data_IF_677155124435
#
_entry.id   IF_677155124435
#
_cell.length_a   1.000
_cell.length_b   1.000
_cell.length_c   1.000
_cell.angle_alpha   90.00
_cell.angle_beta   90.00
_cell.angle_gamma   90.00
#
_symmetry.space_group_name_H-M   'P 1'
#
loop_
_entity.id
_entity.type
_entity.pdbx_description
1 polymer ?
#
# COMPACT_ATOMS: atom_id res chain seq x y z
N UNK A 1 52.00 0.48 45.50
CA UNK A 1 51.13 0.81 46.48
C UNK A 1 49.92 0.90 45.94
N UNK A 2 49.00 -0.19 46.31
CA UNK A 2 47.17 -0.41 46.32
C UNK A 2 46.42 0.79 45.95
N UNK A 3 45.27 0.62 45.04
CA UNK A 3 44.04 1.31 44.27
C UNK A 3 43.40 2.10 45.63
N UNK A 4 42.50 3.03 45.09
CA UNK A 4 41.92 3.63 45.68
C UNK A 4 40.32 3.82 44.67
N UNK A 5 39.17 2.90 45.32
CA UNK A 5 37.78 3.00 44.99
C UNK A 5 37.34 3.87 45.93
N UNK A 6 36.58 5.12 44.97
CA UNK A 6 34.76 4.34 45.54
C UNK A 6 34.06 4.89 43.97
N UNK A 7 32.82 4.87 44.09
CA UNK A 7 31.97 4.10 45.30
C UNK A 7 30.80 4.48 44.09
N UNK A 8 29.85 3.35 44.76
CA UNK A 8 28.42 3.02 43.91
C UNK A 8 27.43 4.12 44.07
N UNK A 9 27.55 4.27 43.28
CA UNK A 9 25.81 5.56 43.29
C UNK A 9 24.67 4.41 42.65
N UNK A 10 23.68 3.54 43.75
CA UNK A 10 22.36 3.27 43.36
C UNK A 10 21.27 4.53 42.93
N UNK A 11 21.10 4.73 41.75
CA UNK A 11 20.78 6.09 41.33
C UNK A 11 18.91 5.03 40.38
N UNK A 12 18.30 4.24 41.33
CA UNK A 12 16.82 3.87 40.98
C UNK A 12 16.08 5.22 40.86
N UNK A 13 16.39 4.85 38.87
CA UNK A 13 14.83 5.45 38.24
C UNK A 13 13.83 4.98 37.90
N UNK A 14 13.26 4.84 38.50
CA UNK A 14 11.61 3.97 38.15
C UNK A 14 10.86 5.32 37.47
N UNK A 15 11.23 5.33 35.94
CA UNK A 15 10.26 6.23 34.82
C UNK A 15 9.29 4.88 34.04
N UNK A 16 8.08 4.46 34.71
CA UNK A 16 7.34 3.60 34.89
C UNK A 16 5.82 5.06 33.76
N UNK A 17 6.96 5.34 32.36
CA UNK A 17 5.80 6.40 32.03
C UNK A 17 4.99 5.43 31.28
N UNK A 18 3.62 5.68 31.72
CA UNK A 18 2.05 5.24 30.97
C UNK A 18 2.17 5.33 29.31
N UNK A 19 2.94 5.14 28.83
CA UNK A 19 2.93 5.54 27.24
C UNK A 19 1.37 4.88 26.23
N UNK A 20 0.73 4.31 26.99
CA UNK A 20 -0.12 3.10 26.31
C UNK A 20 -1.54 3.91 25.54
N UNK A 21 -1.45 4.82 24.86
CA UNK A 21 -2.63 5.83 24.48
C UNK A 21 -2.77 5.51 22.96
N UNK A 22 -1.52 6.03 22.48
CA UNK A 22 -1.69 6.59 21.17
C UNK A 22 -1.55 4.81 20.39
N UNK A 23 -1.09 4.17 20.62
CA UNK A 23 -1.38 2.49 19.98
C UNK A 23 -2.47 2.38 19.66
N UNK A 24 -3.83 2.33 20.36
CA UNK A 24 -4.97 1.81 20.70
C UNK A 24 -5.90 2.76 19.20
N UNK A 25 -5.16 4.14 18.87
CA UNK A 25 -5.99 5.01 18.39
C UNK A 25 -6.20 4.85 16.79
N UNK A 26 -4.81 4.27 16.62
CA UNK A 26 -4.80 3.59 14.95
C UNK A 26 -4.62 2.20 14.77
N UNK A 27 -4.69 1.18 15.69
CA UNK A 27 -5.46 0.28 15.60
C UNK A 27 -6.71 0.45 15.09
N UNK A 28 -7.90 0.94 15.72
CA UNK A 28 -9.18 0.85 15.54
C UNK A 28 -9.49 1.64 14.25
N UNK A 29 -8.34 2.55 14.13
CA UNK A 29 -8.97 3.13 12.91
C UNK A 29 -8.77 1.97 11.90
N UNK A 30 -7.30 1.23 12.10
CA UNK A 30 -7.03 -0.49 10.74
C UNK A 30 -8.20 -0.73 10.65
N UNK A 31 -8.92 -1.24 11.65
CA UNK A 31 -9.95 -1.86 11.70
C UNK A 31 -11.13 -1.63 11.29
N UNK A 32 -11.38 -0.73 11.33
CA UNK A 32 -12.77 0.25 10.64
C UNK A 32 -12.24 0.48 8.99
N UNK A 33 -11.13 0.47 8.63
CA UNK A 33 -10.95 0.88 7.37
C UNK A 33 -10.82 -0.94 6.60
N UNK A 34 -10.60 -1.54 7.47
CA UNK A 34 -11.05 -3.48 7.02
C UNK A 34 -12.48 -3.85 6.95
N UNK A 35 -12.88 -2.99 7.98
CA UNK A 35 -14.25 -3.45 8.02
C UNK A 35 -15.38 -2.53 6.74
N UNK A 36 -14.69 -1.29 6.34
CA UNK A 36 -15.30 -0.74 5.67
C UNK A 36 -15.07 -1.29 4.11
N UNK A 37 -13.66 -2.20 3.47
CA UNK A 37 -13.61 -3.05 2.77
C UNK A 37 -14.53 -3.97 2.18
N UNK A 38 -14.48 -5.16 3.27
CA UNK A 38 -15.75 -5.72 3.71
C UNK A 38 -17.34 -4.98 3.21
N UNK A 39 -17.32 -3.78 3.75
CA UNK A 39 -18.99 -3.34 3.52
C UNK A 39 -18.84 -3.38 1.95
N UNK A 40 -17.81 -2.96 1.48
CA UNK A 40 -18.04 -2.86 -0.28
C UNK A 40 -18.03 -3.91 -1.10
N UNK A 41 -17.74 -5.21 0.09
CA UNK A 41 -17.91 -6.45 -0.74
C UNK A 41 -19.30 -6.69 -0.43
N UNK A 42 -19.76 -6.52 0.55
CA UNK A 42 -21.27 -6.99 0.91
C UNK A 42 -22.51 -6.05 0.28
N UNK A 43 -22.04 -4.21 -0.12
CA UNK A 43 -22.54 -3.86 -0.50
C UNK A 43 -22.57 -4.03 -2.25
N UNK A 44 -21.59 -4.83 -2.64
CA UNK A 44 -21.84 -5.49 -4.14
C UNK A 44 -22.65 -6.39 -4.10
N UNK A 45 -22.62 -7.17 -3.51
CA UNK A 45 -23.65 -8.44 -3.55
C UNK A 45 -25.26 -8.08 -3.64
N UNK A 46 -25.55 -7.28 -2.56
CA UNK A 46 -26.61 -6.58 -2.41
C UNK A 46 -27.04 -5.55 -3.36
N UNK A 47 -26.27 -5.18 -4.44
CA UNK A 47 -26.34 -4.27 -5.08
C UNK A 47 -26.92 -2.98 -4.40
N UNK A 48 -26.15 -2.21 -3.50
CA UNK A 48 -26.52 -1.56 -2.70
C UNK A 48 -25.26 -0.16 -3.20
N UNK A 49 -25.46 0.00 -4.44
CA UNK A 49 -24.29 1.26 -5.13
C UNK A 49 -24.02 2.45 -4.52
N UNK A 50 -25.40 3.03 -3.85
CA UNK A 50 -25.46 4.16 -3.07
C UNK A 50 -24.23 4.37 -1.56
N UNK A 51 -24.24 2.78 -0.65
CA UNK A 51 -23.51 2.44 -0.19
C UNK A 51 -21.99 2.46 -0.56
N UNK A 52 -21.70 1.82 -1.42
CA UNK A 52 -20.17 1.54 -2.14
C UNK A 52 -19.41 2.96 -2.64
N UNK A 53 -20.61 4.00 -2.87
CA UNK A 53 -20.32 5.09 -3.41
C UNK A 53 -19.98 5.74 -2.29
N UNK A 54 -20.33 5.68 -0.61
CA UNK A 54 -20.39 6.54 0.42
C UNK A 54 -19.23 5.72 1.27
N UNK A 55 -19.37 4.43 1.07
CA UNK A 55 -17.60 3.91 1.74
C UNK A 55 -16.85 4.20 0.87
N UNK A 56 -16.41 4.12 -0.16
CA UNK A 56 -15.22 4.32 -1.03
C UNK A 56 -14.97 5.91 -0.93
N UNK A 57 -15.81 6.70 -0.40
CA UNK A 57 -15.33 8.38 -0.16
C UNK A 57 -15.12 8.51 1.28
N UNK A 58 -15.39 7.42 1.99
CA UNK A 58 -14.98 7.63 3.67
C UNK A 58 -13.28 6.73 3.45
N UNK A 59 -13.22 6.00 2.53
CA UNK A 59 -12.12 5.09 2.94
C UNK A 59 -11.20 6.00 2.13
N UNK A 60 -11.31 6.77 0.96
CA UNK A 60 -10.11 7.70 0.37
C UNK A 60 -10.25 9.12 1.54
N UNK A 61 -10.95 9.36 2.07
CA UNK A 61 -11.00 10.73 2.84
C UNK A 61 -9.77 10.03 3.96
N UNK A 62 -10.11 9.01 4.52
CA UNK A 62 -9.39 8.45 5.86
C UNK A 62 -7.65 8.20 5.13
N UNK A 63 -7.52 7.57 4.21
CA UNK A 63 -6.37 7.40 3.24
C UNK A 63 -5.76 8.31 2.70
N UNK A 64 -5.93 9.58 2.65
CA UNK A 64 -5.87 11.57 2.36
C UNK A 64 -5.50 11.87 3.60
N UNK A 65 -5.81 11.90 4.36
CA UNK A 65 -5.67 12.48 6.02
C UNK A 65 -4.36 11.54 6.10
N UNK A 66 -4.35 10.01 6.22
CA UNK A 66 -3.37 9.11 6.79
C UNK A 66 -2.66 8.23 5.65
N UNK A 67 -1.97 8.81 5.28
CA UNK A 67 -1.47 8.11 3.54
C UNK A 67 -1.30 6.17 3.79
N UNK A 68 -0.32 6.44 5.21
CA UNK A 68 0.26 4.67 5.62
C UNK A 68 -1.32 3.75 5.66
N UNK A 69 -2.35 4.16 6.07
CA UNK A 69 -3.49 3.57 6.02
C UNK A 69 -4.14 2.73 4.47
N UNK A 70 -3.38 3.35 3.40
CA UNK A 70 -3.72 2.74 2.11
C UNK A 70 -2.82 1.38 2.10
N UNK A 71 -2.14 1.26 2.63
CA UNK A 71 -1.96 -0.38 2.84
C UNK A 71 -2.70 -1.20 3.50
N UNK A 72 -3.28 -0.83 4.45
CA UNK A 72 -4.39 -1.91 5.15
C UNK A 72 -5.86 -1.81 3.90
N UNK A 73 -5.85 -1.03 3.21
CA UNK A 73 -7.00 -1.09 2.55
C UNK A 73 -6.81 -1.62 1.39
N UNK A 74 -5.55 -1.37 0.65
CA UNK A 74 -5.28 -2.22 -0.56
C UNK A 74 -4.25 -3.85 0.05
N UNK A 75 -3.88 -4.33 1.56
CA UNK A 75 -3.84 -5.79 1.60
C UNK A 75 -4.96 -6.61 1.75
N UNK A 76 -6.67 -5.58 2.52
CA UNK A 76 -7.84 -5.83 2.58
C UNK A 76 -8.42 -6.14 1.29
N UNK A 77 -8.58 -5.53 0.10
CA UNK A 77 -8.89 -5.74 -1.04
C UNK A 77 -8.43 -6.91 -1.87
N UNK A 78 -7.23 -6.98 -1.53
CA UNK A 78 -6.64 -8.12 -2.19
C UNK A 78 -6.69 -9.39 -2.08
N UNK A 79 -7.14 -9.69 -0.82
CA UNK A 79 -7.62 -10.86 0.12
C UNK A 79 -9.28 -10.89 -0.74
N UNK A 80 -10.14 -9.70 -0.76
CA UNK A 80 -11.41 -10.17 -0.72
C UNK A 80 -11.81 -10.52 -1.93
N UNK A 81 -10.73 -10.05 -2.73
CA UNK A 81 -10.89 -10.35 -4.41
C UNK A 81 -11.66 -9.73 -4.63
N UNK A 82 -12.56 -10.05 -5.67
CA UNK A 82 -13.80 -9.35 -6.55
C UNK A 82 -14.93 -9.56 -5.38
N UNK A 83 -15.54 -8.29 -5.36
CA UNK A 83 -15.79 -7.00 -5.82
C UNK A 83 -14.95 -5.41 -5.58
N UNK A 84 -14.08 -6.04 -4.69
CA UNK A 84 -13.12 -4.91 -3.69
C UNK A 84 -12.03 -4.62 -4.36
N UNK A 85 -11.60 -5.24 -5.54
CA UNK A 85 -10.34 -4.53 -6.49
C UNK A 85 -10.42 -3.32 -6.92
N UNK A 86 -11.52 -3.00 -7.47
CA UNK A 86 -11.37 -1.35 -7.44
C UNK A 86 -10.82 -0.16 -6.07
N UNK A 87 -11.20 -0.93 -5.09
CA UNK A 87 -11.02 -0.08 -4.02
C UNK A 87 -9.54 -0.71 -3.72
N UNK A 88 -8.89 -1.42 -4.21
CA UNK A 88 -7.47 -2.18 -3.85
C UNK A 88 -6.85 -1.14 -4.76
N UNK A 89 -6.88 -0.64 -6.41
CA UNK A 89 -6.53 0.18 -6.86
C UNK A 89 -6.03 1.39 -6.98
N UNK A 90 -7.20 1.89 -6.01
CA UNK A 90 -7.43 3.47 -5.44
C UNK A 90 -5.89 3.43 -4.49
N UNK A 91 -6.20 2.63 -3.70
CA UNK A 91 -4.98 2.44 -2.39
C UNK A 91 -3.68 2.11 -3.17
N UNK A 92 -4.20 1.02 -3.97
CA UNK A 92 -2.46 1.05 -4.42
C UNK A 92 -2.16 2.07 -5.18
N UNK A 93 -2.60 3.09 -6.27
CA UNK A 93 -2.43 4.21 -6.70
C UNK A 93 -2.05 5.42 -5.46
N UNK A 94 -2.41 5.45 -4.17
CA UNK A 94 -1.90 6.21 -3.51
C UNK A 94 -0.48 5.74 -2.84
N UNK A 95 -0.46 4.78 -2.71
CA UNK A 95 1.28 3.82 -2.50
C UNK A 95 1.86 4.25 -3.98
N UNK A 96 1.93 3.63 -5.27
CA UNK A 96 2.57 4.44 -6.12
C UNK A 96 3.12 6.25 -5.76
N UNK A 97 2.36 7.02 -5.73
CA UNK A 97 2.97 8.03 -5.94
C UNK A 97 3.29 8.35 -4.71
N UNK A 98 3.29 8.19 -3.55
CA UNK A 98 4.15 8.27 -2.72
C UNK A 98 4.86 6.94 -1.64
N UNK A 99 5.65 6.04 -2.55
CA UNK A 99 6.20 4.48 -2.20
C UNK A 99 6.65 4.70 -0.53
N UNK A 100 7.61 5.81 -0.52
CA UNK A 100 8.63 5.97 0.82
C UNK A 100 7.49 6.05 2.20
N UNK A 101 7.08 7.13 2.36
CA UNK A 101 6.52 8.03 2.84
C UNK A 101 5.17 6.96 3.42
N UNK A 102 4.80 5.91 2.54
CA UNK A 102 3.40 4.83 2.31
C UNK A 102 3.98 3.74 3.57
N UNK A 103 4.95 3.08 2.47
CA UNK A 103 5.47 1.83 2.95
C UNK A 103 6.44 1.93 4.32
N UNK A 104 6.65 3.17 4.61
CA UNK A 104 7.89 3.16 5.83
C UNK A 104 7.80 3.36 6.93
N UNK A 105 6.27 4.00 7.27
CA UNK A 105 5.43 5.26 7.92
C UNK A 105 5.75 4.65 9.51
N UNK A 106 7.10 4.76 10.36
CA UNK A 106 7.33 4.22 11.72
C UNK A 106 6.44 4.71 12.75
N UNK A 107 5.08 5.64 12.52
CA UNK A 107 4.70 5.97 13.40
C UNK A 107 3.02 5.20 14.23
N UNK A 108 3.49 4.02 14.26
CA UNK A 108 2.35 3.32 14.31
C UNK A 108 1.48 2.84 13.84
N UNK A 109 1.09 1.89 13.28
CA UNK A 109 0.06 1.48 12.05
C UNK A 109 0.23 1.96 10.42
N UNK A 110 -0.61 0.85 9.80
CA UNK A 110 -0.37 0.72 8.39
C UNK A 110 0.97 0.40 7.76
N UNK A 111 1.37 1.31 6.82
CA UNK A 111 2.37 0.76 6.21
C UNK A 111 3.20 -0.91 5.49
N UNK A 112 3.81 -1.13 5.68
CA UNK A 112 4.51 -1.98 4.49
C UNK A 112 4.17 -3.51 5.83
N UNK A 113 4.26 -3.31 7.10
CA UNK A 113 3.60 -4.08 8.25
C UNK A 113 2.60 -4.54 8.49
N UNK A 114 1.58 -3.62 7.29
CA UNK A 114 0.02 -4.25 7.88
C UNK A 114 -0.21 -4.69 6.35
N UNK A 115 0.81 -5.48 5.99
CA UNK A 115 0.46 -5.74 4.17
C UNK A 115 1.03 -7.30 4.56
N UNK A 116 0.12 -8.13 3.98
CA UNK A 116 0.34 -9.75 3.90
C UNK A 116 1.08 -9.72 2.65
N UNK A 117 1.36 -11.37 2.67
CA UNK A 117 2.26 -11.87 1.57
C UNK A 117 1.99 -11.84 0.86
N UNK A 118 0.79 -11.66 -0.10
CA UNK A 118 0.41 -11.56 -1.43
C UNK A 118 0.29 -10.04 -1.85
N UNK A 119 -0.37 -9.30 -1.20
CA UNK A 119 0.03 -7.66 -1.18
C UNK A 119 1.50 -7.50 -1.28
N UNK A 120 2.31 -7.63 -0.62
CA UNK A 120 3.59 -7.19 -0.56
C UNK A 120 4.37 -7.55 -1.47
N UNK A 121 4.18 -9.28 -2.30
CA UNK A 121 4.64 -9.26 -3.46
C UNK A 121 4.00 -8.72 -4.60
N UNK A 122 3.11 -8.23 -4.34
CA UNK A 122 2.22 -7.34 -5.96
C UNK A 122 3.06 -6.06 -5.67
N UNK A 123 3.22 -5.66 -4.54
CA UNK A 123 4.06 -4.44 -4.72
C UNK A 123 5.50 -4.06 -5.05
N UNK A 124 6.17 -5.18 -4.49
CA UNK A 124 7.68 -5.45 -5.19
C UNK A 124 7.51 -5.80 -6.52
N UNK A 125 6.69 -6.50 -7.01
CA UNK A 125 6.61 -6.57 -8.62
C UNK A 125 6.08 -5.16 -9.37
N UNK A 126 5.87 -4.37 -8.73
CA UNK A 126 5.13 -2.99 -9.37
C UNK A 126 6.00 -2.31 -9.70
N UNK A 127 6.61 -2.11 -10.89
CA UNK A 127 7.03 -1.20 -11.73
C UNK A 127 6.74 0.26 -11.89
N UNK A 128 5.40 0.40 -11.40
CA UNK A 128 4.60 1.70 -11.34
C UNK A 128 5.23 2.69 -10.12
N UNK A 129 5.75 1.80 -8.72
CA UNK A 129 6.40 2.60 -7.53
C UNK A 129 7.37 3.58 -7.97
N UNK A 130 6.77 4.60 -7.58
CA UNK A 130 7.88 6.02 -7.47
C UNK A 130 8.98 6.45 -6.66
N UNK A 131 9.74 5.18 -6.36
CA UNK A 131 11.01 4.74 -5.63
C UNK A 131 11.77 4.43 -5.83
N UNK A 132 13.29 4.25 -5.06
CA UNK A 132 14.18 3.98 -5.46
C UNK A 132 14.03 2.42 -4.84
N UNK A 133 14.89 1.39 -5.61
CA UNK A 133 15.45 0.09 -5.01
C UNK A 133 15.30 -0.26 -3.50
N UNK A 134 16.24 0.61 -2.86
CA UNK A 134 16.14 0.95 -1.35
C UNK A 134 15.26 0.71 -0.66
N UNK A 135 14.27 1.88 -1.35
CA UNK A 135 12.62 1.83 -0.56
C UNK A 135 12.27 0.54 -0.29
N UNK A 136 12.39 -0.11 -1.83
CA UNK A 136 11.67 -1.48 -1.63
C UNK A 136 12.06 -2.43 -0.63
N UNK A 137 13.36 -2.30 -0.81
CA UNK A 137 14.26 -3.03 0.05
C UNK A 137 13.81 -3.10 1.59
N UNK A 138 13.97 -1.47 2.12
CA UNK A 138 13.53 -1.33 3.51
C UNK A 138 12.39 -1.47 3.69
N UNK A 139 10.99 -1.64 2.97
CA UNK A 139 9.50 -1.97 2.85
C UNK A 139 9.66 -3.58 3.51
N UNK A 140 10.35 -3.87 2.46
CA UNK A 140 10.71 -5.91 2.76
C UNK A 140 11.13 -5.99 3.98
N UNK A 141 12.05 -5.71 4.43
CA UNK A 141 13.21 -5.44 5.33
C UNK A 141 12.13 -5.42 7.03
N UNK A 142 11.43 -4.25 6.94
CA UNK A 142 10.70 -4.04 7.61
C UNK A 142 9.29 -5.07 7.98
N UNK A 143 9.01 -5.22 6.74
CA UNK A 143 7.74 -6.38 6.92
C UNK A 143 7.92 -7.74 7.44
N UNK A 144 9.30 -7.96 6.92
CA UNK A 144 9.58 -9.37 7.87
C UNK A 144 10.19 -9.14 9.27
N UNK A 145 10.96 -8.00 9.56
CA UNK A 145 10.99 -7.66 10.74
C UNK A 145 9.79 -7.64 11.97
N UNK A 146 8.70 -6.99 11.89
CA UNK A 146 7.68 -7.16 12.12
C UNK A 146 7.05 -8.83 12.28
N UNK A 147 7.16 -8.93 10.98
CA UNK A 147 6.21 -10.46 10.99
C UNK A 147 7.11 -11.62 11.86
N UNK A 148 8.22 -11.17 12.24
CA UNK A 148 9.20 -12.15 12.72
C UNK A 148 9.53 -11.50 14.36
N UNK A 149 8.94 -10.25 15.17
CA UNK A 149 8.66 -9.97 15.90
C UNK A 149 7.21 -10.19 16.48
N UNK A 150 6.91 -10.94 16.06
CA UNK A 150 4.93 -10.74 15.93
C UNK A 150 4.02 -12.35 16.49
N UNK A 151 5.08 -13.12 17.10
CA UNK A 151 4.69 -14.42 17.63
C UNK A 151 3.42 -14.09 19.43
N UNK A 152 3.49 -12.86 19.30
CA UNK A 152 3.02 -12.44 20.62
C UNK A 152 1.22 -11.86 20.46
N UNK A 153 1.40 -10.70 19.29
CA UNK A 153 0.55 -9.63 18.87
C UNK A 153 -0.45 -10.57 18.20
N UNK A 154 -0.14 -11.01 16.80
CA UNK A 154 -1.38 -11.49 15.95
C UNK A 154 -2.30 -12.43 16.34
N UNK A 155 -2.27 -13.36 17.14
CA UNK A 155 -3.20 -14.13 17.64
C UNK A 155 -4.09 -13.52 18.21
N UNK A 156 -4.33 -12.22 18.55
CA UNK A 156 -5.81 -11.59 19.03
C UNK A 156 -6.46 -11.10 17.84
N UNK A 157 -5.56 -11.38 16.41
CA UNK A 157 -6.51 -10.83 15.13
C UNK A 157 -7.35 -11.91 14.69
N UNK A 158 -7.02 -12.94 15.09
CA UNK A 158 -7.37 -14.28 13.93
C UNK A 158 -8.36 -14.91 14.99
N UNK A 159 -8.69 -14.84 16.51
CA UNK A 159 -9.19 -15.44 16.93
C UNK A 159 -10.48 -15.16 17.55
N UNK A 160 -11.21 -14.36 17.15
CA UNK A 160 -12.82 -14.29 17.27
C UNK A 160 -13.72 -14.88 16.40
N UNK A 161 -13.27 -16.48 16.22
CA UNK A 161 -14.57 -16.96 16.09
C UNK A 161 -15.53 -17.41 16.96
N UNK A 162 -16.58 -16.57 16.98
CA UNK A 162 -17.84 -16.65 18.18
C UNK A 162 -17.87 -18.09 18.52
N UNK A 163 -17.57 -18.07 19.30
CA UNK A 163 -18.03 -19.58 20.18
C UNK A 163 -19.51 -19.48 20.70
N UNK A 164 -20.68 -19.21 19.72
CA UNK A 164 -22.02 -19.84 20.46
C UNK A 164 -21.92 -20.90 21.68
N UNK A 165 -22.32 -20.15 22.79
CA UNK A 165 -22.40 -21.12 24.01
C UNK A 165 -23.12 -22.29 23.39
N UNK A 166 -23.46 -23.32 24.23
CA UNK A 166 -23.58 -24.60 24.53
C UNK A 166 -23.23 -26.00 23.96
N UNK A 167 -21.43 -26.71 24.14
CA UNK A 167 -21.85 -27.46 24.81
C UNK A 167 -20.11 -27.76 25.79
N UNK A 168 -20.70 -28.49 27.08
CA UNK A 168 -19.66 -28.98 27.82
C UNK A 168 -18.85 -29.86 27.41
N UNK A 169 -18.07 -30.26 26.82
CA UNK A 169 -16.53 -31.25 26.43
C UNK A 169 -15.64 -30.93 27.27
N UNK A 170 -15.33 -31.05 28.41
CA UNK A 170 -13.93 -31.45 29.16
C UNK A 170 -13.28 -32.29 28.65
N UNK A 171 -12.05 -32.42 27.89
CA UNK A 171 -11.06 -33.03 27.25
C UNK A 171 -10.15 -32.56 26.75
N UNK A 172 -8.22 -32.76 27.11
CA UNK A 172 -7.64 -32.08 26.95
C UNK A 172 -6.89 -32.43 25.17
N UNK A 173 -6.31 -31.14 24.83
CA UNK A 173 -6.03 -30.64 23.68
C UNK A 173 -4.60 -29.46 24.54
N UNK A 174 -3.54 -30.11 24.40
CA UNK A 174 -2.47 -29.66 24.25
C UNK A 174 -1.84 -28.72 23.82
N UNK A 175 -1.42 -27.30 23.54
CA UNK A 175 -1.13 -26.17 22.58
C UNK A 175 -0.17 -26.21 21.65
N UNK A 176 -0.49 -27.14 20.09
CA UNK A 176 0.40 -27.45 19.54
C UNK A 176 0.69 -25.91 18.88
N UNK A 177 1.70 -25.71 19.59
CA UNK A 177 2.13 -24.34 18.99
C UNK A 177 2.43 -23.97 17.16
N UNK A 178 1.71 -23.52 16.57
CA UNK A 178 1.60 -22.76 15.31
C UNK A 178 2.86 -22.14 15.06
N UNK A 179 3.49 -23.14 14.93
CA UNK A 179 5.38 -22.25 14.70
C UNK A 179 5.76 -22.41 12.95
N UNK A 180 4.61 -22.16 12.18
CA UNK A 180 4.81 -22.39 10.65
C UNK A 180 4.68 -21.25 10.17
N UNK A 181 4.12 -20.19 10.43
CA UNK A 181 3.96 -18.70 10.20
C UNK A 181 5.55 -18.09 9.68
N UNK A 182 5.78 -18.12 10.84
CA UNK A 182 7.23 -17.10 10.53
C UNK A 182 8.02 -17.44 9.59
N UNK A 183 8.48 -18.90 9.30
CA UNK A 183 9.46 -19.06 8.45
C UNK A 183 8.85 -18.69 6.88
N UNK A 184 7.23 -18.98 6.95
CA UNK A 184 6.88 -18.42 5.29
C UNK A 184 6.64 -17.04 5.13
N UNK A 185 7.00 -16.07 5.93
CA UNK A 185 7.36 -14.47 5.56
C UNK A 185 8.72 -14.25 4.88
N UNK A 186 9.40 -15.04 5.88
CA UNK A 186 11.40 -14.58 5.42
C UNK A 186 11.54 -15.68 4.03
N UNK A 187 10.93 -16.67 3.93
CA UNK A 187 11.25 -17.33 2.50
C UNK A 187 10.75 -16.27 1.80
N UNK A 188 9.29 -15.86 1.53
CA UNK A 188 8.63 -14.82 0.58
C UNK A 188 9.39 -13.99 0.31
N UNK A 189 10.24 -13.29 1.55
CA UNK A 189 11.00 -12.26 0.81
C UNK A 189 12.40 -12.44 0.83
N UNK A 190 12.75 -13.62 0.96
CA UNK A 190 13.93 -13.69 0.21
C UNK A 190 14.04 -14.09 -1.35
N UNK A 191 12.26 -14.46 -1.81
CA UNK A 191 12.29 -14.96 -3.46
C UNK A 191 11.74 -12.97 -3.40
N UNK A 192 11.20 -12.33 -3.11
CA UNK A 192 10.66 -11.14 -3.61
C UNK A 192 12.07 -10.39 -3.87
N UNK A 193 12.90 -10.32 -2.80
CA UNK A 193 14.47 -9.82 -3.01
C UNK A 193 15.20 -10.04 -4.04
N UNK A 194 14.77 -11.14 -4.68
CA UNK A 194 15.53 -11.84 -6.26
C UNK A 194 14.85 -10.92 -7.51
N UNK A 195 13.93 -10.47 -7.00
CA UNK A 195 13.16 -9.65 -8.11
C UNK A 195 13.32 -7.89 -8.47
N UNK A 196 14.57 -7.37 -6.99
CA UNK A 196 14.96 -6.23 -7.04
C UNK A 196 16.26 -6.22 -7.84
N UNK A 197 16.40 -4.85 -8.30
CA UNK A 197 17.71 -4.73 -9.25
C UNK A 197 18.63 -3.64 -8.26
N UNK A 198 19.21 -5.10 -7.19
CA UNK A 198 20.72 -4.37 -6.38
C UNK A 198 21.65 -4.05 -7.46
N UNK A 199 21.82 -3.68 -8.68
CA UNK A 199 23.03 -2.77 -8.67
C UNK A 199 22.74 -1.69 -8.63
N UNK A 200 21.02 -0.63 -8.80
CA UNK A 200 20.52 0.45 -8.54
C UNK A 200 20.61 0.64 -6.96
N UNK A 201 21.70 -0.10 -6.00
CA UNK A 201 21.61 0.00 -4.89
C UNK A 201 22.79 0.25 -4.51
N UNK A 202 23.06 1.61 -4.03
CA UNK A 202 24.84 2.36 -3.45
C UNK A 202 24.94 1.44 -2.99
N UNK A 203 26.41 0.85 -3.25
CA UNK A 203 27.33 0.01 -2.66
C UNK A 203 27.19 -0.27 -0.98
N UNK A 204 27.55 1.65 -0.46
CA UNK A 204 27.65 1.18 0.67
C UNK A 204 26.01 1.36 1.41
N UNK A 205 25.16 1.13 0.81
CA UNK A 205 24.01 0.36 1.15
C UNK A 205 23.73 -0.87 1.52
N UNK A 206 24.32 -1.71 0.35
CA UNK A 206 24.80 -2.90 0.29
C UNK A 206 25.63 -3.31 1.47
N UNK A 207 26.44 -2.88 1.38
CA UNK A 207 27.44 -3.48 2.78
C UNK A 207 26.41 -3.06 4.26
N UNK A 208 26.18 -1.96 4.55
CA UNK A 208 25.65 -1.06 5.87
C UNK A 208 24.46 -1.62 5.90
N UNK A 209 23.35 -2.25 4.94
CA UNK A 209 22.16 -2.40 5.36
C UNK A 209 21.69 -3.87 4.85
N UNK A 210 21.58 -3.86 3.61
CA UNK A 210 21.34 -5.26 2.69
C UNK A 210 22.50 -5.89 3.35
N UNK A 211 23.24 -6.62 3.26
CA UNK A 211 24.22 -7.80 3.60
C UNK A 211 23.97 -7.91 5.29
N UNK A 212 23.60 -7.50 6.25
CA UNK A 212 23.58 -7.23 7.70
C UNK A 212 22.24 -8.02 7.85
N UNK A 213 21.37 -7.59 7.14
CA UNK A 213 19.41 -8.12 6.97
C UNK A 213 19.55 -9.19 6.83
N UNK A 214 20.32 -10.31 6.04
CA UNK A 214 20.15 -11.59 5.62
C UNK A 214 19.59 -12.05 4.86
N UNK A 215 18.89 -11.33 3.83
CA UNK A 215 17.45 -11.60 2.99
C UNK A 215 18.48 -11.79 1.40
N UNK A 216 19.45 -11.12 1.47
CA UNK A 216 20.09 -11.40 -0.12
C UNK A 216 21.27 -12.83 0.38
N UNK A 217 21.33 -13.43 -0.34
CA UNK A 217 22.43 -14.29 -0.59
C UNK A 217 24.08 -13.63 -0.87
N UNK A 218 25.06 -14.24 -0.22
CA UNK A 218 26.46 -13.59 -0.80
C UNK A 218 26.80 -13.59 -2.15
N UNK A 219 25.93 -14.49 -3.25
CA UNK A 219 26.06 -14.22 -4.31
C UNK A 219 25.54 -12.88 -5.26
N UNK A 220 23.98 -13.42 -4.79
CA UNK A 220 23.50 -12.05 -5.41
C UNK A 220 24.17 -10.31 -4.74
N UNK A 221 25.03 -10.41 -3.48
CA UNK A 221 25.54 -9.09 -3.78
C UNK A 221 26.60 -8.88 -4.35
N UNK A 222 27.45 -10.39 -4.68
CA UNK A 222 28.98 -10.37 -5.28
C UNK A 222 28.43 -10.11 -7.12
N UNK A 223 27.31 -10.70 -7.26
CA UNK A 223 26.36 -10.32 -8.84
C UNK A 223 26.45 -8.70 -9.10
N UNK A 224 25.50 -8.06 -8.19
CA UNK A 224 25.34 -6.79 -7.66
C UNK A 224 26.81 -5.68 -7.84
N UNK A 225 27.84 -6.31 -7.02
CA UNK A 225 28.87 -5.60 -7.03
C UNK A 225 29.80 -5.59 -8.66
N UNK A 226 29.64 -6.77 -9.18
CA UNK A 226 30.23 -7.13 -10.35
C UNK A 226 29.91 -6.12 -11.62
N UNK A 227 28.37 -6.35 -11.66
CA UNK A 227 27.32 -5.27 -12.23
C UNK A 227 27.78 -4.25 -11.93
N UNK A 228 27.78 -3.49 -11.03
CA UNK A 228 28.51 -2.18 -10.76
C UNK A 228 29.50 -1.49 -11.22
N UNK A 229 30.30 -2.42 -11.01
CA UNK A 229 31.72 -2.30 -11.45
C UNK A 229 31.87 -2.41 -13.17
N UNK A 230 31.10 -3.17 -14.03
CA UNK A 230 31.12 -3.06 -15.47
C UNK A 230 30.82 -2.03 -15.59
N UNK A 231 29.93 -1.66 -15.33
CA UNK A 231 28.86 -0.22 -15.28
C UNK A 231 30.03 1.17 -15.71
N UNK A 232 30.67 0.61 -13.88
CA UNK A 232 31.89 2.22 -14.08
C UNK A 232 32.94 2.33 -14.79
N UNK A 233 33.20 0.84 -15.43
CA UNK A 233 34.24 0.77 -16.31
C UNK A 233 33.79 0.95 -18.03
N UNK A 234 32.57 0.98 -18.00
CA UNK A 234 31.81 1.58 -19.35
C UNK A 234 31.44 2.98 -19.18
N UNK A 235 32.05 3.72 -18.07
CA UNK A 235 31.97 4.70 -17.71
C UNK A 235 30.58 5.66 -17.70
N UNK A 236 29.64 4.74 -17.66
CA UNK A 236 28.38 5.39 -17.11
C UNK A 236 28.56 5.76 -15.50
N UNK A 237 27.32 7.38 -15.62
CA UNK A 237 26.94 7.94 -14.33
C UNK A 237 26.73 7.13 -13.36
N UNK A 238 27.32 6.31 -12.41
CA UNK A 238 26.41 5.40 -11.61
C UNK A 238 25.74 5.98 -10.71
N UNK A 239 26.68 7.65 -10.38
CA UNK A 239 25.44 8.46 -9.40
C UNK A 239 24.47 8.29 -9.58
N UNK A 240 23.92 8.97 -10.52
CA UNK A 240 22.56 9.00 -11.01
C UNK A 240 21.79 8.10 -11.13
N UNK A 241 21.98 6.28 -11.52
CA UNK A 241 21.44 5.30 -11.22
C UNK A 241 20.84 4.99 -9.68
N UNK A 242 21.61 5.32 -8.73
CA UNK A 242 21.17 4.85 -7.26
C UNK A 242 19.75 6.12 -7.31
N UNK A 243 19.97 7.13 -7.76
CA UNK A 243 18.87 7.93 -7.54
C UNK A 243 17.51 7.67 -8.41
N UNK A 244 17.72 6.73 -9.29
CA UNK A 244 16.99 6.48 -10.29
C UNK A 244 16.05 5.38 -10.05
N UNK A 245 14.36 6.40 -9.93
CA UNK A 245 13.38 5.75 -9.72
C UNK A 245 12.58 4.50 -10.49
N UNK A 246 11.86 3.86 -10.00
CA UNK A 246 11.62 2.39 -11.35
C UNK A 246 10.85 3.09 -12.06
N UNK A 247 10.03 3.90 -11.70
CA UNK A 247 9.30 4.87 -13.13
C UNK A 247 9.85 6.37 -12.97
N UNK A 248 9.76 6.53 -14.09
CA UNK A 248 9.70 8.41 -14.32
C UNK A 248 7.79 8.61 -13.63
N UNK A 249 8.19 9.38 -12.89
CA UNK A 249 7.10 10.13 -12.40
C UNK A 249 5.67 10.40 -13.42
N UNK A 250 4.95 9.14 -13.95
CA UNK A 250 3.40 9.30 -14.57
C UNK A 250 2.60 9.75 -13.11
N UNK A 251 2.21 11.34 -13.58
CA UNK A 251 1.51 11.92 -12.85
C UNK A 251 -0.17 11.35 -13.31
N UNK A 252 -0.57 10.97 -11.76
CA UNK A 252 -1.92 10.33 -11.94
C UNK A 252 -3.17 11.32 -10.74
N UNK A 253 -4.77 10.80 -11.19
CA UNK A 253 -5.47 11.49 -11.03
C UNK A 253 -6.38 10.40 -10.21
N UNK A 254 -7.30 10.20 -9.54
CA UNK A 254 -8.09 9.70 -8.69
C UNK A 254 -9.08 10.21 -8.88
N UNK A 255 -10.17 9.97 -9.38
CA UNK A 255 -11.89 10.05 -9.71
C UNK A 255 -12.72 9.86 -8.67
N UNK A 256 -13.43 10.17 -8.23
CA UNK A 256 -14.32 9.63 -7.41
C UNK A 256 -15.72 10.73 -7.34
N UNK A 257 -17.04 9.62 -7.29
CA UNK A 257 -17.75 10.50 -7.05
C UNK A 257 -19.07 10.83 -8.73
N UNK A 258 -17.91 10.22 -9.74
CA UNK A 258 -18.47 10.61 -11.41
C UNK A 258 -19.94 10.61 -11.25
N UNK A 259 -20.67 9.95 -10.07
CA UNK A 259 -22.32 9.40 -10.36
C UNK A 259 -22.37 8.38 -10.96
N UNK A 260 -21.12 7.58 -11.53
CA UNK A 260 -21.30 6.20 -12.51
C UNK A 260 -19.87 5.42 -11.97
N UNK A 261 -20.08 4.30 -11.03
CA UNK A 261 -19.15 3.68 -10.76
C UNK A 261 -18.12 3.68 -12.20
N UNK A 262 -18.30 3.17 -13.35
CA UNK A 262 -17.29 2.89 -14.42
C UNK A 262 -16.39 3.66 -14.82
N UNK A 263 -16.66 5.22 -13.88
CA UNK A 263 -16.25 6.29 -14.44
C UNK A 263 -14.94 6.24 -13.23
N UNK A 264 -15.38 6.11 -11.75
CA UNK A 264 -14.83 6.08 -11.30
C UNK A 264 -13.03 5.77 -11.24
N UNK A 265 -12.28 5.71 -10.38
CA UNK A 265 -11.04 4.98 -10.44
C UNK A 265 -9.67 5.94 -10.75
N UNK A 266 -8.65 5.25 -11.12
CA UNK A 266 -7.34 5.73 -11.32
C UNK A 266 -7.10 6.16 -13.11
N UNK A 267 -6.49 7.44 -12.87
CA UNK A 267 -5.95 7.85 -14.73
C UNK A 267 -4.59 8.09 -14.37
N UNK A 268 -4.36 7.51 -15.77
CA UNK A 268 -2.34 7.49 -15.30
C UNK A 268 -2.24 8.57 -16.89
N UNK A 269 -1.36 9.70 -16.16
CA UNK A 269 -1.05 10.81 -17.13
C UNK A 269 -0.56 10.48 -19.11
N UNK A 270 -1.17 10.64 -20.22
CA UNK A 270 -0.46 10.24 -21.15
C UNK A 270 0.00 11.40 -21.33
N UNK A 271 -0.41 12.57 -21.41
CA UNK A 271 0.27 13.95 -21.78
C UNK A 271 -0.14 15.15 -20.87
N UNK A 272 0.91 15.99 -21.18
CA UNK A 272 0.70 17.11 -20.24
C UNK A 272 -0.71 17.94 -19.82
N UNK A 273 -1.59 17.46 -20.48
CA UNK A 273 -3.43 17.92 -20.31
C UNK A 273 -3.76 16.46 -20.46
N UNK A 274 -3.51 15.22 -20.26
CA UNK A 274 -4.78 14.58 -20.89
C UNK A 274 -3.97 13.10 -19.83
N UNK A 275 -5.47 12.29 -19.18
CA UNK A 275 -5.19 11.09 -18.90
C UNK A 275 -6.22 9.95 -19.00
N UNK A 276 -5.59 9.26 -19.47
CA UNK A 276 -6.47 8.01 -19.73
C UNK A 276 -6.54 6.71 -18.50
N UNK A 277 -7.58 5.92 -18.41
CA UNK A 277 -7.73 4.49 -17.93
C UNK A 277 -8.08 3.68 -19.04
N UNK A 278 -8.55 2.53 -18.71
CA UNK A 278 -8.76 1.72 -19.70
C UNK A 278 -9.99 1.05 -18.85
N UNK A 279 -11.01 0.77 -19.03
CA UNK A 279 -11.71 -0.43 -18.33
C UNK A 279 -13.38 -0.74 -18.69
N UNK A 280 -14.23 -1.26 -17.87
CA UNK A 280 -15.66 -1.74 -18.87
C UNK A 280 -16.16 -0.73 -18.63
N UNK A 281 -17.02 -0.42 -19.64
CA UNK A 281 -18.53 1.44 -20.14
C UNK A 281 -19.28 -0.11 -20.58
N UNK A 282 -20.63 -0.03 -20.07
CA UNK A 282 -21.61 -0.93 -20.47
C UNK A 282 -21.25 -2.37 -21.55
N UNK A 283 -21.88 -2.47 -22.81
CA UNK A 283 -21.51 -3.88 -23.38
C UNK A 283 -19.65 -3.64 -24.01
N UNK A 284 -18.80 -2.57 -23.67
CA UNK A 284 -17.59 -2.88 -24.28
C UNK A 284 -16.74 -2.63 -22.57
N UNK A 285 -15.83 -3.96 -22.57
CA UNK A 285 -15.02 -4.69 -21.64
C UNK A 285 -13.85 -3.72 -21.44
N UNK A 286 -13.03 -3.02 -22.78
CA UNK A 286 -12.03 -2.54 -22.57
C UNK A 286 -12.50 -0.48 -23.22
N UNK A 287 -13.28 -0.69 -22.95
CA UNK A 287 -13.24 1.36 -23.10
C UNK A 287 -12.23 1.77 -22.54
N UNK A 288 -11.68 3.24 -23.44
CA UNK A 288 -10.84 3.56 -23.24
C UNK A 288 -11.47 4.89 -22.42
N UNK A 289 -11.53 5.77 -21.19
CA UNK A 289 -11.59 6.77 -20.81
C UNK A 289 -10.37 8.06 -20.66
N UNK A 290 -10.94 8.80 -21.20
CA UNK A 290 -9.76 10.13 -21.65
C UNK A 290 -10.37 11.03 -20.70
N UNK A 291 -9.52 11.96 -19.34
CA UNK A 291 -9.87 12.45 -18.30
C UNK A 291 -8.92 13.97 -18.83
N UNK A 292 -9.77 14.94 -19.31
CA UNK A 292 -9.11 15.99 -19.95
C UNK A 292 -9.30 17.25 -18.88
N UNK A 293 -8.34 18.38 -17.92
CA UNK A 293 -8.60 19.55 -17.69
C UNK A 293 -8.77 20.62 -18.41
N UNK A 294 -9.94 21.38 -18.86
CA UNK A 294 -10.44 22.64 -18.93
C UNK A 294 -10.76 23.73 -18.27
N UNK A 295 -9.92 24.90 -17.86
CA UNK A 295 -10.07 25.75 -17.38
C UNK A 295 -9.69 25.25 -15.73
N UNK A 296 -11.08 25.11 -15.43
CA UNK A 296 -11.64 24.87 -13.65
C UNK A 296 -11.74 23.85 -13.83
N UNK A 297 -12.58 23.14 -14.91
CA UNK A 297 -13.33 22.08 -15.03
C UNK A 297 -12.69 20.59 -15.26
N UNK A 298 -12.81 20.02 -15.10
CA UNK A 298 -12.40 17.99 -15.47
C UNK A 298 -13.71 17.60 -16.48
N UNK A 299 -13.18 17.20 -17.36
CA UNK A 299 -14.21 16.27 -18.23
C UNK A 299 -13.76 14.65 -18.89
N UNK A 300 -14.26 13.74 -18.84
CA UNK A 300 -14.19 12.63 -19.11
C UNK A 300 -14.94 12.49 -20.26
N UNK A 301 -13.98 11.91 -21.36
CA UNK A 301 -14.59 11.48 -22.72
C UNK A 301 -14.57 10.14 -22.94
N UNK A 302 -14.83 9.32 -23.64
CA UNK A 302 -15.32 7.81 -23.89
C UNK A 302 -15.68 7.84 -25.36
N UNK A 303 -14.67 7.49 -26.19
CA UNK A 303 -14.45 7.79 -27.71
C UNK A 303 -15.62 6.38 -27.97
N UNK A 304 -16.20 6.91 -28.80
CA UNK A 304 -17.29 5.80 -29.37
C UNK A 304 -18.82 5.83 -28.82
N UNK A 305 -18.92 7.06 -27.61
CA UNK A 305 -20.04 6.92 -26.67
C UNK A 305 -19.95 8.75 -27.06
N UNK A 306 -21.32 8.76 -26.61
CA UNK A 306 -22.06 10.27 -26.64
C UNK A 306 -21.38 10.94 -25.40
N UNK A 307 -20.93 12.08 -25.58
CA UNK A 307 -19.89 12.81 -24.80
C UNK A 307 -20.66 13.08 -23.68
N UNK A 308 -20.63 12.02 -22.10
CA UNK A 308 -20.80 12.62 -20.97
C UNK A 308 -19.96 13.44 -19.87
N UNK A 309 -20.16 14.65 -19.89
CA UNK A 309 -19.26 15.46 -19.34
C UNK A 309 -19.61 15.03 -17.57
N UNK A 310 -18.52 14.90 -16.50
CA UNK A 310 -18.48 14.94 -15.69
C UNK A 310 -18.04 15.94 -14.97
N UNK A 311 -18.65 16.92 -14.40
CA UNK A 311 -17.85 18.17 -13.17
C UNK A 311 -17.40 17.41 -11.80
N UNK A 312 -16.33 17.38 -12.03
CA UNK A 312 -15.53 17.20 -11.03
C UNK A 312 -15.81 18.81 -9.77
N UNK A 313 -16.88 18.09 -8.83
CA UNK A 313 -17.17 18.87 -7.90
C UNK A 313 -16.40 18.90 -6.49
N UNK A 314 -15.51 20.17 -6.53
CA UNK A 314 -14.39 20.22 -4.91
C UNK A 314 -16.04 20.28 -4.20
N UNK A 315 -15.68 19.15 -3.00
CA UNK A 315 -16.29 19.24 -1.52
C UNK A 315 -17.36 18.96 -1.54
N UNK A 316 -18.47 20.77 -1.76
CA UNK A 316 -19.50 21.03 -1.64
C UNK A 316 -20.88 21.24 -2.27
N UNK A 317 -20.47 21.56 -3.79
CA UNK A 317 -21.39 20.85 -4.64
C UNK A 317 -22.30 19.60 -5.38
N UNK A 318 -23.65 19.72 -5.04
CA UNK A 318 -23.81 18.54 -5.88
C UNK A 318 -24.39 18.50 -7.22
N UNK A 319 -24.10 17.21 -8.00
CA UNK A 319 -24.36 17.29 -9.52
C UNK A 319 -25.99 16.97 -9.64
N UNK A 320 -26.53 17.88 -10.08
CA UNK A 320 -27.86 18.22 -10.25
C UNK A 320 -27.77 17.94 -11.99
N UNK A 321 -28.39 16.64 -12.27
CA UNK A 321 -27.76 16.19 -13.56
C UNK A 321 -29.61 16.55 -14.90
N UNK A 322 -29.91 17.53 -14.42
CA UNK A 322 -30.65 18.19 -15.05
C UNK A 322 -30.31 19.82 -16.49
N UNK A 323 -28.99 19.47 -15.97
CA UNK A 323 -28.40 21.27 -16.60
C UNK A 323 -27.34 21.37 -17.09
N UNK A 324 -26.85 20.19 -18.72
CA UNK A 324 -25.71 20.10 -19.06
C UNK A 324 -26.34 20.98 -20.75
N UNK A 325 -25.31 21.81 -20.44
CA UNK A 325 -25.66 23.22 -21.70
C UNK A 325 -24.91 21.87 -22.55
N UNK A 326 -26.02 21.44 -23.84
CA UNK A 326 -25.89 20.71 -24.62
C UNK A 326 -24.62 21.31 -25.70
N UNK A 327 -23.52 21.08 -25.39
CA UNK A 327 -22.41 21.22 -26.48
C UNK A 327 -22.69 20.49 -27.61
N UNK A 328 -22.99 20.91 -28.71
CA UNK A 328 -23.37 20.35 -30.10
C UNK A 328 -21.77 20.09 -30.47
N UNK A 329 -21.53 18.56 -30.71
CA UNK A 329 -20.56 18.37 -31.67
C UNK A 329 -20.60 18.95 -32.72
N UNK A 330 -19.64 19.78 -33.57
CA UNK A 330 -19.29 19.59 -34.46
C UNK A 330 -18.86 18.78 -34.88
#
# INVERSE_FOLDING_TARGET
>A
ASPGAPGAGAGGTASGADGGGADSSHRTTEETLRNLVGLVVAGNFYQLSGLNNRVLRIIFDAVRRWKPLACVVYDEAVRAGEPAREVGEIALAVVRRMPEFVLLNTDGGGGSAALGPEAMGTIVEDGGLQCSEVAVFRALQRWVDVSGSGGVNNAAIAGRKRRRDGEVAMDALTPSGSSGSTNSCLSMAKDQVNRLDLAKIAPRVLSDVVSPSGLVSSEGLLEAYRSQALQAAAGADISTQFTQFRNRRTKMVIMLGAGSSEVNGVYLQDSPTRFSRKGPWRDDDDATYLLSKVGAKWYVWIPGHSVCFYRCLNGDERWDGRNSPAWKTT
#
